data_IF_655797087384
#
_entry.id   IF_655797087384
#
_cell.length_a   1.000
_cell.length_b   1.000
_cell.length_c   1.000
_cell.angle_alpha   90.00
_cell.angle_beta   90.00
_cell.angle_gamma   90.00
#
_symmetry.space_group_name_H-M   'P 1'
#
loop_
_entity.id
_entity.type
_entity.pdbx_description
1 polymer ?
#
# COMPACT_ATOMS: atom_id res chain seq x y z
N UNK A 1 14.84 12.16 -11.46
CA UNK A 1 16.16 10.92 -11.48
C UNK A 1 15.42 9.48 -12.32
N UNK A 2 16.36 9.14 -12.35
CA UNK A 2 15.50 7.71 -13.45
C UNK A 2 15.99 6.49 -12.34
N UNK A 3 14.81 6.06 -11.93
CA UNK A 3 14.56 5.38 -10.94
C UNK A 3 15.08 3.30 -11.64
N UNK A 4 15.98 2.51 -11.00
CA UNK A 4 16.58 1.48 -12.17
C UNK A 4 15.80 0.37 -11.10
N UNK A 5 14.71 0.36 -11.74
CA UNK A 5 14.15 -1.14 -10.33
C UNK A 5 14.31 -2.34 -11.39
N UNK A 6 14.73 -3.34 -10.87
CA UNK A 6 15.71 -4.88 -11.40
C UNK A 6 14.09 -5.50 -11.13
N UNK A 7 13.19 -5.89 -11.45
CA UNK A 7 11.85 -6.84 -11.36
C UNK A 7 12.77 -8.09 -10.98
N UNK A 8 12.02 -8.87 -10.04
CA UNK A 8 12.39 -10.29 -9.78
C UNK A 8 12.00 -10.91 -10.50
N UNK A 9 11.61 -12.53 -10.76
CA UNK A 9 11.14 -12.82 -12.06
C UNK A 9 9.73 -13.50 -12.35
N UNK A 10 9.03 -13.90 -11.58
CA UNK A 10 7.58 -14.28 -10.81
C UNK A 10 6.89 -13.14 -9.80
N UNK A 11 5.65 -13.61 -9.79
CA UNK A 11 5.53 -12.90 -8.06
C UNK A 11 5.59 -13.60 -7.18
N UNK A 12 5.98 -13.10 -6.19
CA UNK A 12 6.28 -13.24 -5.07
C UNK A 12 5.11 -13.98 -4.27
N UNK A 13 3.55 -13.79 -4.02
CA UNK A 13 2.91 -14.36 -3.97
C UNK A 13 1.49 -14.37 -4.65
N UNK A 14 0.77 -15.05 -5.32
CA UNK A 14 -0.03 -15.24 -5.98
C UNK A 14 -1.62 -15.49 -5.06
N UNK A 15 -2.54 -15.65 -6.11
CA UNK A 15 -4.00 -15.97 -5.19
C UNK A 15 -4.43 -17.36 -4.60
N UNK A 16 -4.85 -17.69 -3.88
CA UNK A 16 -4.75 -18.35 -2.99
C UNK A 16 -5.54 -19.88 -3.70
N UNK A 17 -5.65 -20.86 -3.32
CA UNK A 17 -6.70 -22.18 -4.42
C UNK A 17 -7.79 -21.87 -3.91
N UNK A 18 -8.72 -22.46 -4.24
CA UNK A 18 -10.54 -22.22 -4.27
C UNK A 18 -11.07 -22.43 -3.50
N UNK A 19 -11.38 -21.34 -2.86
CA UNK A 19 -11.83 -21.52 -1.47
C UNK A 19 -11.02 -20.91 -0.35
N UNK A 20 -10.01 -20.51 -0.62
CA UNK A 20 -9.01 -19.55 0.25
C UNK A 20 -9.26 -18.39 0.75
N UNK A 21 -9.34 -17.70 1.06
CA UNK A 21 -9.55 -16.61 2.08
C UNK A 21 -9.25 -15.49 0.87
N UNK A 22 -8.69 -15.70 -0.14
CA UNK A 22 -7.60 -14.88 -0.88
C UNK A 22 -7.76 -14.95 -2.20
N UNK A 23 -9.00 -15.99 -2.30
CA UNK A 23 -8.69 -16.74 -4.03
C UNK A 23 -9.85 -15.96 -5.35
N UNK A 24 -9.64 -14.47 -4.91
CA UNK A 24 -9.95 -13.78 -5.26
C UNK A 24 -9.43 -12.50 -5.58
N UNK A 25 -8.74 -12.07 -4.61
CA UNK A 25 -8.39 -10.66 -4.67
C UNK A 25 -7.56 -10.65 -3.59
N UNK A 26 -6.05 -10.58 -4.36
CA UNK A 26 -4.85 -10.16 -3.22
C UNK A 26 -3.89 -8.78 -3.62
N UNK A 27 -3.66 -7.58 -2.32
CA UNK A 27 -3.24 -6.74 -2.95
C UNK A 27 -2.69 -5.72 -1.90
N UNK A 28 -2.44 -4.74 -1.46
CA UNK A 28 -1.75 -3.71 -0.79
C UNK A 28 -0.84 -4.54 0.05
N UNK A 29 0.22 -4.95 -0.36
CA UNK A 29 1.46 -5.72 0.44
C UNK A 29 1.79 -4.27 1.80
N UNK A 30 1.97 -4.91 2.97
CA UNK A 30 2.88 -4.22 3.91
C UNK A 30 3.36 -5.32 4.29
N UNK A 31 5.22 -4.60 3.97
CA UNK A 31 6.26 -5.91 4.19
C UNK A 31 6.96 -5.16 5.22
N UNK A 32 7.99 -5.73 6.41
CA UNK A 32 8.43 -5.63 7.38
C UNK A 32 9.65 -6.33 7.25
N UNK A 33 10.77 -6.20 7.91
CA UNK A 33 12.04 -6.97 7.93
C UNK A 33 12.45 -6.58 9.13
N UNK A 34 12.48 -7.85 9.84
CA UNK A 34 12.93 -8.06 11.42
C UNK A 34 13.01 -9.68 11.63
N UNK A 35 14.78 -9.24 12.82
CA UNK A 35 15.31 -10.72 12.32
C UNK A 35 15.68 -11.30 11.43
N UNK A 36 15.88 -11.16 10.83
CA UNK A 36 15.99 -11.80 9.14
C UNK A 36 14.75 -12.84 8.86
N UNK A 37 13.57 -12.00 9.19
CA UNK A 37 12.59 -12.72 8.55
C UNK A 37 11.59 -11.14 7.87
N UNK A 38 11.28 -11.17 6.44
CA UNK A 38 10.45 -10.12 6.29
C UNK A 38 8.60 -10.53 6.48
N UNK A 39 7.96 -10.27 6.96
CA UNK A 39 6.89 -10.00 6.81
C UNK A 39 5.81 -9.76 6.24
N UNK A 40 4.60 -10.56 5.25
CA UNK A 40 4.10 -9.31 4.96
C UNK A 40 2.90 -9.66 4.92
N UNK A 41 2.02 -8.48 5.45
CA UNK A 41 1.08 -8.43 5.80
C UNK A 41 -0.18 -7.77 4.53
N UNK A 42 -0.77 -8.59 3.82
CA UNK A 42 -2.07 -7.97 3.01
C UNK A 42 -3.58 -8.09 2.95
N UNK A 43 -4.10 -7.19 1.71
CA UNK A 43 -5.58 -7.67 2.00
C UNK A 43 -6.17 -8.37 0.81
N UNK A 44 -7.10 -9.97 1.68
CA UNK A 44 -6.99 -10.84 0.28
C UNK A 44 -8.76 -10.84 0.92
N UNK A 45 -9.12 -11.33 -0.34
CA UNK A 45 -10.72 -11.62 0.00
C UNK A 45 -11.31 -13.00 -0.88
N UNK A 46 -12.41 -13.63 -0.57
CA UNK A 46 -12.70 -14.44 -1.29
C UNK A 46 -13.66 -14.31 -2.20
N UNK A 47 -13.63 -15.29 -3.15
CA UNK A 47 -14.96 -15.76 -3.97
C UNK A 47 -16.52 -15.71 -3.23
N UNK A 48 -17.24 -14.66 -3.82
CA UNK A 48 -18.42 -15.28 -3.36
C UNK A 48 -19.47 -15.66 -3.89
N UNK A 49 -20.77 -16.49 -3.60
CA UNK A 49 -21.52 -16.70 -4.58
C UNK A 49 -21.98 -16.09 -5.93
N UNK A 50 -22.37 -14.77 -5.11
CA UNK A 50 -22.38 -13.45 -6.12
C UNK A 50 -21.25 -12.96 -6.67
N UNK A 51 -21.71 -13.07 -7.62
CA UNK A 51 -20.06 -12.51 -8.78
C UNK A 51 -20.08 -11.24 -9.11
N UNK A 52 -20.68 -9.85 -7.48
CA UNK A 52 -20.43 -8.68 -7.57
C UNK A 52 -18.95 -8.68 -6.82
N UNK A 53 -18.30 -8.42 -7.44
CA UNK A 53 -16.72 -7.57 -6.60
C UNK A 53 -16.54 -6.96 -5.72
N UNK A 54 -18.24 -5.99 -5.36
CA UNK A 54 -18.57 -5.43 -4.65
C UNK A 54 -19.05 -5.73 -2.96
N UNK A 55 -19.23 -6.54 -3.41
CA UNK A 55 -20.36 -7.42 -2.22
C UNK A 55 -19.21 -8.07 -1.20
N UNK A 56 -17.84 -7.87 -1.50
CA UNK A 56 -16.54 -9.11 -0.46
C UNK A 56 -15.84 -8.13 0.38
N UNK A 57 -16.13 -8.36 1.95
CA UNK A 57 -15.40 -8.09 2.46
C UNK A 57 -13.64 -8.41 2.59
N UNK A 58 -13.01 -7.38 2.44
CA UNK A 58 -11.45 -7.83 2.59
C UNK A 58 -10.83 -8.32 3.73
N UNK A 59 -10.24 -8.87 4.46
CA UNK A 59 -9.28 -9.68 5.21
C UNK A 59 -7.89 -9.40 5.45
N UNK A 60 -7.25 -9.54 6.09
CA UNK A 60 -5.76 -9.55 6.95
C UNK A 60 -5.14 -10.95 6.06
N UNK A 61 -4.31 -10.72 5.31
CA UNK A 61 -3.52 -12.45 5.00
C UNK A 61 -2.04 -11.83 6.03
N UNK A 62 -1.05 -12.95 6.13
CA UNK A 62 0.27 -12.94 6.51
C UNK A 62 0.66 -13.93 5.06
N UNK A 63 2.11 -13.17 4.88
CA UNK A 63 2.90 -14.30 4.49
C UNK A 63 3.97 -14.11 4.71
N UNK A 64 5.31 -14.59 4.71
CA UNK A 64 6.80 -15.02 5.52
C UNK A 64 7.60 -15.36 4.55
N UNK A 65 9.23 -14.70 4.69
CA UNK A 65 10.24 -15.21 3.75
C UNK A 65 11.48 -14.34 4.34
N UNK A 66 12.30 -15.50 4.03
CA UNK A 66 14.00 -15.38 4.55
C UNK A 66 14.46 -15.01 3.66
N UNK A 67 14.07 -13.90 2.38
CA UNK A 67 15.05 -13.25 0.95
C UNK A 67 14.33 -12.47 0.51
N UNK A 68 13.27 -12.02 0.90
CA UNK A 68 12.39 -10.78 0.61
C UNK A 68 11.41 -10.93 -0.91
N UNK A 69 11.67 -12.16 -1.52
CA UNK A 69 11.23 -12.30 -3.17
C UNK A 69 10.32 -13.70 -3.19
N UNK A 70 10.68 -15.08 -2.27
CA UNK A 70 9.71 -16.09 -1.91
C UNK A 70 8.82 -15.98 -1.16
N UNK A 71 7.87 -16.02 -0.82
CA UNK A 71 6.66 -15.75 0.21
C UNK A 71 5.70 -16.86 0.54
N UNK A 72 6.32 -17.43 1.42
CA UNK A 72 5.40 -18.58 2.54
C UNK A 72 3.84 -18.17 2.63
N UNK A 73 2.61 -18.17 2.33
CA UNK A 73 1.18 -17.67 2.75
C UNK A 73 1.33 -18.62 4.24
N UNK A 74 0.64 -17.78 5.20
CA UNK A 74 0.61 -18.37 7.05
C UNK A 74 -0.27 -19.50 6.95
N UNK A 75 -0.65 -20.43 7.09
CA UNK A 75 -1.48 -21.46 7.36
C UNK A 75 -2.62 -20.82 8.51
N UNK A 76 -2.29 -19.55 9.07
CA UNK A 76 -3.33 -18.70 10.43
C UNK A 76 -4.36 -17.71 9.58
N UNK A 77 -3.54 -17.65 8.40
CA UNK A 77 -4.84 -16.85 7.37
C UNK A 77 -5.64 -17.13 6.92
N UNK A 78 -7.10 -16.32 6.97
CA UNK A 78 -6.64 -14.43 7.45
C UNK A 78 -6.32 -14.21 9.14
N UNK A 79 -5.03 -13.50 9.42
CA UNK A 79 -4.87 -13.29 10.60
C UNK A 79 -5.73 -11.90 11.48
N UNK A 80 -6.64 -11.37 10.71
CA UNK A 80 -7.67 -10.31 12.02
C UNK A 80 -8.62 -10.39 10.57
N UNK A 81 -9.59 -10.19 11.04
CA UNK A 81 -11.05 -9.54 10.54
C UNK A 81 -12.01 -8.41 11.02
N UNK A 82 -12.16 -8.03 10.20
CA UNK A 82 -13.52 -7.06 11.04
C UNK A 82 -14.61 -7.50 11.23
N UNK A 83 -15.16 -7.14 12.08
CA UNK A 83 -16.58 -7.37 12.78
C UNK A 83 -17.37 -7.57 11.93
N UNK A 84 -18.56 -8.40 11.65
CA UNK A 84 -19.64 -8.25 10.52
C UNK A 84 -18.97 -7.78 8.99
N UNK A 85 -19.42 -6.99 8.44
CA UNK A 85 -19.23 -7.12 6.45
C UNK A 85 -18.07 -5.96 6.14
N UNK A 86 -17.68 -5.17 6.87
CA UNK A 86 -16.59 -4.35 7.00
C UNK A 86 -15.01 -5.29 6.18
N UNK A 87 -14.48 -4.48 5.71
CA UNK A 87 -13.06 -4.70 4.63
C UNK A 87 -11.83 -4.14 5.94
N UNK A 88 -10.96 -4.69 5.81
CA UNK A 88 -9.78 -4.62 6.35
C UNK A 88 -8.64 -4.00 4.56
N UNK A 89 -8.42 -3.06 4.07
CA UNK A 89 -8.13 -2.39 3.07
C UNK A 89 -6.87 -1.77 3.75
N UNK A 90 -5.81 -2.12 2.31
CA UNK A 90 -4.18 -0.90 2.57
C UNK A 90 -4.13 -0.95 3.80
N UNK A 91 -3.27 -2.26 4.71
CA UNK A 91 -2.60 -1.90 6.01
C UNK A 91 -1.24 -1.44 5.83
N UNK A 92 -0.85 -0.37 6.78
CA UNK A 92 0.41 -0.14 7.28
C UNK A 92 0.52 -0.33 8.62
N UNK A 93 1.85 -0.71 8.76
CA UNK A 93 2.09 -0.62 9.65
C UNK A 93 3.04 0.93 9.95
N UNK A 94 2.79 1.31 11.50
CA UNK A 94 3.52 2.65 11.99
C UNK A 94 5.82 1.96 11.88
N UNK A 95 5.94 3.32 11.38
CA UNK A 95 7.17 3.44 10.66
C UNK A 95 7.98 4.68 11.64
N UNK A 96 9.40 4.17 11.61
CA UNK A 96 10.49 5.02 11.48
C UNK A 96 10.60 5.49 10.32
N UNK A 97 11.47 7.01 9.79
CA UNK A 97 11.48 8.00 8.97
C UNK A 97 12.27 7.02 7.81
N UNK A 98 13.25 6.20 8.38
CA UNK A 98 13.82 5.31 7.27
C UNK A 98 13.30 4.33 7.04
N UNK A 99 11.55 3.70 7.49
CA UNK A 99 11.00 2.62 6.59
C UNK A 99 11.00 1.39 7.71
N UNK A 100 11.78 1.31 9.13
CA UNK A 100 12.31 0.49 9.97
C UNK A 100 10.75 0.39 10.80
N UNK A 101 10.11 -0.41 11.05
CA UNK A 101 9.17 -0.44 12.09
C UNK A 101 8.97 -0.32 13.55
N UNK A 102 8.45 0.45 13.40
CA UNK A 102 8.32 1.14 14.45
C UNK A 102 7.50 0.65 15.78
N UNK A 103 8.08 -0.01 16.34
CA UNK A 103 7.04 -1.01 18.32
C UNK A 103 7.00 0.48 19.29
N UNK A 104 5.30 0.38 20.14
CA UNK A 104 5.56 1.11 20.87
C UNK A 104 5.23 -0.02 21.83
N UNK A 105 5.70 0.58 23.27
CA UNK A 105 5.61 -0.88 24.13
C UNK A 105 5.71 -1.93 23.66
N UNK A 106 6.65 -2.27 22.77
CA UNK A 106 6.91 -3.92 21.97
C UNK A 106 5.72 -4.10 20.98
N UNK A 107 5.10 -3.49 21.07
CA UNK A 107 3.89 -3.85 19.95
C UNK A 107 3.85 -3.27 18.64
N UNK A 108 3.28 -3.87 18.03
CA UNK A 108 2.79 -3.39 16.58
C UNK A 108 1.79 -2.53 16.31
N UNK A 109 1.60 -1.67 15.68
CA UNK A 109 0.73 -0.75 15.50
C UNK A 109 0.22 -0.82 13.87
N UNK A 110 -0.83 -1.04 12.99
CA UNK A 110 -1.43 -0.98 11.89
C UNK A 110 -2.56 -0.69 11.91
N UNK A 111 -2.12 0.40 11.06
CA UNK A 111 -3.46 1.59 10.62
C UNK A 111 -4.06 0.88 8.95
N UNK A 112 -5.43 0.81 8.94
CA UNK A 112 -5.51 0.54 7.13
C UNK A 112 -7.01 1.00 7.34
N UNK A 113 -7.47 0.83 5.87
CA UNK A 113 -8.53 1.78 5.31
C UNK A 113 -10.03 0.98 5.49
N UNK A 114 -11.23 1.37 6.07
CA UNK A 114 -12.70 0.37 6.08
C UNK A 114 -13.74 0.72 5.53
N UNK A 115 -14.37 -0.12 4.64
CA UNK A 115 -15.57 0.28 3.83
C UNK A 115 -16.19 -0.99 4.24
N UNK A 116 -18.09 -0.95 3.76
CA UNK A 116 -18.58 -2.11 4.21
C UNK A 116 -19.44 -2.08 2.51
N UNK A 117 -18.44 -2.65 1.85
CA UNK A 117 -18.70 -3.12 0.21
C UNK A 117 -20.53 -4.06 0.13
N UNK A 118 -20.62 -5.08 1.05
CA UNK A 118 -21.68 -5.40 1.25
C UNK A 118 -22.93 -4.74 1.23
N UNK A 119 -22.74 -4.00 2.51
CA UNK A 119 -23.76 -2.77 2.55
C UNK A 119 -24.02 -2.02 1.59
N UNK A 120 -23.27 -1.84 0.28
CA UNK A 120 -22.99 -0.88 -0.33
C UNK A 120 -22.52 0.71 0.26
N UNK A 121 -22.41 0.65 1.19
CA UNK A 121 -21.54 1.58 1.97
C UNK A 121 -20.18 1.84 1.39
N UNK A 122 -19.85 3.13 0.86
CA UNK A 122 -18.72 3.56 0.33
C UNK A 122 -18.06 4.79 1.00
N UNK A 123 -17.90 4.95 2.19
CA UNK A 123 -17.18 5.41 3.21
C UNK A 123 -15.95 5.04 3.74
N UNK A 124 -15.23 5.17 3.23
CA UNK A 124 -13.77 4.55 3.58
C UNK A 124 -13.08 5.41 5.04
N UNK A 125 -13.15 4.50 5.68
CA UNK A 125 -12.41 5.27 7.14
C UNK A 125 -11.16 4.74 7.57
N UNK A 126 -10.67 5.31 8.47
CA UNK A 126 -9.15 5.15 8.90
C UNK A 126 -9.69 4.45 10.13
N UNK A 127 -8.81 3.34 10.45
CA UNK A 127 -8.86 2.29 11.69
C UNK A 127 -7.16 2.10 12.21
N UNK A 128 -7.35 1.56 13.38
CA UNK A 128 -5.83 1.11 14.12
C UNK A 128 -6.25 -0.19 14.45
N UNK A 129 -5.16 -1.07 14.75
CA UNK A 129 -5.33 -2.57 15.24
C UNK A 129 -3.86 -3.24 16.16
N UNK A 130 -3.98 -3.68 16.86
CA UNK A 130 -2.33 -3.65 17.65
C UNK A 130 -2.33 -5.17 17.65
N UNK A 131 -0.87 -5.30 17.66
CA UNK A 131 -0.81 -6.72 18.11
C UNK A 131 0.67 -7.03 18.35
N UNK A 132 0.83 -8.03 19.28
CA UNK A 132 2.44 -8.44 20.00
C UNK A 132 3.41 -9.39 18.84
N UNK A 133 2.50 -10.07 17.99
CA UNK A 133 3.57 -11.40 17.12
C UNK A 133 2.74 -11.06 16.07
N UNK A 134 1.85 -9.98 15.35
CA UNK A 134 1.52 -9.27 13.82
C UNK A 134 0.27 -10.87 13.70
N UNK A 135 0.51 -11.71 14.24
CA UNK A 135 -0.35 -12.67 13.83
C UNK A 135 -2.16 -12.87 14.82
N UNK A 136 -2.20 -12.00 16.11
CA UNK A 136 -2.79 -11.98 16.75
C UNK A 136 -3.51 -10.42 16.78
N UNK A 137 -4.11 -9.73 16.26
CA UNK A 137 -4.74 -8.34 16.48
C UNK A 137 -5.93 -8.79 17.31
N UNK A 138 -5.63 -7.73 18.05
CA UNK A 138 -6.92 -6.81 18.91
C UNK A 138 -8.06 -6.52 17.97
N UNK A 139 -9.15 -6.41 18.80
CA UNK A 139 -10.24 -5.96 17.80
C UNK A 139 -9.94 -4.49 17.22
N UNK A 140 -10.27 -4.20 16.26
CA UNK A 140 -10.06 -3.24 15.57
C UNK A 140 -10.21 -1.80 16.37
N UNK A 141 -10.21 -0.40 16.35
CA UNK A 141 -10.70 0.84 16.54
C UNK A 141 -11.63 1.08 16.39
N UNK A 142 -12.39 2.23 16.87
CA UNK A 142 -13.52 3.26 16.24
C UNK A 142 -12.88 3.80 15.12
N UNK A 143 -14.06 4.53 13.73
CA UNK A 143 -13.27 5.26 12.73
C UNK A 143 -12.33 6.55 13.53
N UNK A 144 -11.03 6.81 13.34
CA UNK A 144 -10.69 7.91 13.45
C UNK A 144 -10.42 8.96 12.51
N UNK A 145 -10.79 8.38 11.20
CA UNK A 145 -10.72 9.83 10.13
C UNK A 145 -11.99 8.98 8.82
N UNK A 146 -12.42 9.68 8.42
CA UNK A 146 -13.42 9.73 7.37
C UNK A 146 -12.95 10.01 5.55
N UNK A 147 -12.83 9.52 4.52
CA UNK A 147 -13.09 9.72 3.21
C UNK A 147 -11.29 9.53 3.47
N UNK A 148 -10.34 8.16 4.49
CA UNK A 148 -9.53 8.51 3.95
C UNK A 148 -9.06 6.85 3.72
N UNK A 149 -8.60 7.13 2.67
CA UNK A 149 -8.24 5.49 1.97
C UNK A 149 -6.94 5.55 1.59
N UNK A 150 -6.24 4.09 2.15
CA UNK A 150 -4.63 4.15 1.67
C UNK A 150 -3.46 4.51 2.33
N UNK A 151 -3.55 4.82 4.11
CA UNK A 151 -2.83 5.30 4.70
C UNK A 151 -1.04 5.08 4.42
N UNK A 152 -0.38 5.76 5.13
CA UNK A 152 0.95 5.53 5.18
C UNK A 152 1.10 6.48 6.41
N UNK A 153 2.06 5.53 7.16
CA UNK A 153 2.17 6.47 8.48
C UNK A 153 3.93 6.34 9.05
N UNK A 154 4.40 7.62 9.46
CA UNK A 154 5.36 7.83 10.24
C UNK A 154 5.57 7.87 11.31
N UNK A 155 6.13 7.35 12.42
CA UNK A 155 6.83 8.30 13.84
C UNK A 155 8.06 9.04 13.87
N UNK A 156 7.91 10.45 13.62
CA UNK A 156 9.31 11.25 14.27
C UNK A 156 9.22 11.85 15.11
N UNK A 157 10.20 11.73 16.26
CA UNK A 157 10.02 12.32 17.34
C UNK A 157 8.63 11.53 18.06
N UNK A 158 8.28 12.58 18.99
CA UNK A 158 6.74 12.42 19.26
C UNK A 158 5.40 13.04 18.49
N UNK A 159 5.77 12.44 17.35
CA UNK A 159 4.46 13.47 16.33
C UNK A 159 4.62 12.05 15.12
N UNK A 160 3.37 11.87 15.20
CA UNK A 160 2.56 10.87 14.07
C UNK A 160 2.38 11.53 12.80
N UNK A 161 2.86 11.39 11.47
CA UNK A 161 2.76 11.75 10.44
C UNK A 161 1.99 10.86 9.54
N UNK A 162 0.82 11.41 8.86
CA UNK A 162 -0.09 10.14 8.42
C UNK A 162 -0.39 10.88 7.16
N UNK A 163 0.25 10.12 5.50
CA UNK A 163 -0.35 10.33 4.18
C UNK A 163 -1.67 9.69 4.14
N UNK A 164 -2.78 9.94 3.27
CA UNK A 164 -3.68 9.25 3.14
C UNK A 164 -3.90 9.55 1.88
N UNK A 165 -4.98 8.86 1.14
CA UNK A 165 -5.61 8.98 -0.27
C UNK A 165 -7.24 9.48 -0.08
N UNK A 166 -7.28 11.05 0.00
CA UNK A 166 -8.86 11.68 -0.38
C UNK A 166 -9.41 11.35 -1.00
N UNK A 167 -10.69 10.81 -0.82
CA UNK A 167 -11.87 9.92 -1.26
C UNK A 167 -13.23 10.36 -1.57
N UNK A 168 -13.11 11.62 -1.11
CA UNK A 168 -14.33 12.70 -0.43
C UNK A 168 -14.94 13.33 -1.89
N UNK A 169 -13.79 13.48 -2.56
CA UNK A 169 -14.76 14.14 -4.25
C UNK A 169 -13.97 13.57 -5.03
N UNK A 170 -13.92 13.43 -6.75
CA UNK A 170 -12.97 13.53 -7.68
C UNK A 170 -12.41 14.90 -7.95
N UNK A 171 -11.44 14.93 -8.46
CA UNK A 171 -10.43 14.10 -8.43
C UNK A 171 -9.46 13.59 -6.68
N UNK A 172 -9.32 12.85 -6.80
CA UNK A 172 -8.79 12.20 -5.64
C UNK A 172 -7.49 12.56 -5.64
N UNK A 173 -6.92 13.11 -4.33
CA UNK A 173 -5.46 13.67 -3.81
C UNK A 173 -5.42 13.05 -2.93
N UNK A 174 -3.76 13.62 -2.30
CA UNK A 174 -3.30 12.67 -1.26
C UNK A 174 -3.19 14.02 -0.33
N UNK A 175 -3.72 13.93 0.93
CA UNK A 175 -4.05 14.96 2.25
C UNK A 175 -2.34 14.36 3.36
N UNK A 176 -2.48 15.05 4.07
CA UNK A 176 -1.70 14.96 5.23
C UNK A 176 -2.17 15.50 6.62
N UNK A 177 -1.87 14.50 7.30
CA UNK A 177 -2.20 14.89 8.81
C UNK A 177 -1.32 14.28 10.11
N UNK A 178 -1.37 15.31 10.78
CA UNK A 178 -0.75 14.47 12.35
C UNK A 178 -1.35 14.64 13.17
N UNK A 179 -0.83 13.90 14.23
CA UNK A 179 -0.96 13.56 15.84
C UNK A 179 -0.25 13.54 16.75
N UNK A 180 -0.56 13.52 18.06
CA UNK A 180 0.77 13.13 19.09
C UNK A 180 0.49 11.94 19.58
N UNK A 181 -0.99 11.52 19.56
CA UNK A 181 -1.29 10.40 19.81
C UNK A 181 -1.30 8.91 18.99
N UNK A 182 -1.42 8.75 17.67
CA UNK A 182 -1.75 8.27 17.14
C UNK A 182 -3.37 7.87 16.58
N UNK A 183 -4.07 9.06 17.07
CA UNK A 183 -5.69 8.70 17.60
C UNK A 183 -6.12 9.60 16.87
N UNK A 184 -5.76 10.58 17.95
CA UNK A 184 -6.62 12.50 17.16
C UNK A 184 -6.12 12.65 16.17
N UNK A 185 -6.15 13.13 14.97
CA UNK A 185 -5.41 13.53 13.67
C UNK A 185 -5.86 14.95 13.40
N UNK A 186 -4.97 15.58 13.29
CA UNK A 186 -5.30 17.00 12.68
C UNK A 186 -4.80 17.17 11.10
N UNK A 187 -5.64 17.28 10.41
CA UNK A 187 -5.98 17.39 8.86
C UNK A 187 -5.78 18.72 8.63
N UNK A 188 -4.27 18.57 7.67
CA UNK A 188 -4.05 19.68 6.66
C UNK A 188 -5.23 20.20 5.43
N UNK A 189 -5.40 21.89 5.77
CA UNK A 189 -6.94 22.17 4.93
C UNK A 189 -6.67 22.13 3.22
N UNK A 190 -5.16 21.71 3.05
CA UNK A 190 -5.49 21.63 1.72
C UNK A 190 -4.56 20.01 1.24
N UNK A 191 -4.78 19.62 0.18
CA UNK A 191 -3.93 18.45 -0.58
C UNK A 191 -2.32 19.05 -0.48
N UNK A 192 -1.69 17.83 -0.03
CA UNK A 192 -0.27 17.98 -0.41
C UNK A 192 0.21 17.34 -1.32
N UNK A 193 -0.34 16.61 -2.52
CA UNK A 193 -0.35 15.97 -3.53
C UNK A 193 -1.43 16.01 -4.62
N UNK A 194 -1.55 16.77 -5.63
CA UNK A 194 -2.58 16.56 -6.69
C UNK A 194 -2.59 16.44 -7.87
N UNK A 195 -3.35 15.99 -8.88
CA UNK A 195 -2.93 15.60 -9.98
C UNK A 195 -2.43 17.26 -11.16
N UNK A 196 -1.19 16.81 -11.61
CA UNK A 196 -0.59 17.60 -12.56
C UNK A 196 0.39 17.30 -13.68
N UNK A 197 0.39 16.14 -13.67
CA UNK A 197 1.42 15.34 -14.71
C UNK A 197 0.17 14.87 -15.71
N UNK A 198 0.38 14.54 -16.93
CA UNK A 198 -0.03 13.97 -18.17
C UNK A 198 -0.45 12.35 -17.97
N UNK A 199 0.26 11.53 -17.01
CA UNK A 199 0.10 10.19 -17.01
C UNK A 199 -0.96 10.14 -16.11
N UNK A 200 -1.12 11.03 -15.15
CA UNK A 200 -2.24 10.97 -14.35
C UNK A 200 -3.35 11.05 -14.82
N UNK A 201 -4.53 10.15 -14.03
CA UNK A 201 -5.86 10.39 -14.13
C UNK A 201 -6.89 10.74 -13.11
N UNK A 202 -7.71 11.29 -13.09
CA UNK A 202 -8.87 11.31 -11.91
C UNK A 202 -8.27 10.93 -10.49
N UNK A 203 -7.39 10.11 -10.24
CA UNK A 203 -6.93 9.83 -8.67
C UNK A 203 -5.04 9.31 -8.35
N UNK A 204 -4.85 10.07 -7.20
CA UNK A 204 -3.79 9.66 -6.99
C UNK A 204 -3.94 8.43 -5.66
N UNK A 205 -3.20 7.69 -5.86
CA UNK A 205 -3.67 6.52 -4.80
C UNK A 205 -2.37 6.16 -4.14
N UNK A 206 -2.74 5.54 -3.08
CA UNK A 206 -1.54 4.62 -2.45
C UNK A 206 0.10 5.28 -1.69
N UNK A 207 -0.07 6.52 -1.16
CA UNK A 207 0.77 7.23 -1.23
C UNK A 207 1.88 5.71 -0.04
N UNK A 208 3.18 5.60 -0.25
CA UNK A 208 3.89 5.55 0.55
C UNK A 208 5.24 6.15 0.84
N UNK A 209 5.37 6.29 2.27
CA UNK A 209 6.67 7.93 2.43
C UNK A 209 7.94 7.11 2.80
N UNK A 210 9.13 7.24 2.58
CA UNK A 210 10.54 6.78 3.39
C UNK A 210 11.21 8.27 2.96
N UNK A 211 12.10 8.02 4.30
CA UNK A 211 12.90 9.39 3.91
C UNK A 211 14.73 8.34 3.89
N UNK A 212 15.05 9.31 2.85
CA UNK A 212 16.17 8.83 2.14
C UNK A 212 17.56 10.02 1.81
N UNK A 213 18.48 9.98 2.61
CA UNK A 213 19.28 11.21 2.17
C UNK A 213 18.89 12.41 2.95
N UNK A 214 17.91 12.32 4.17
CA UNK A 214 17.27 13.44 5.01
C UNK A 214 16.19 14.32 4.33
N UNK A 215 15.53 13.87 3.16
CA UNK A 215 14.74 14.21 2.79
C UNK A 215 13.18 12.94 2.38
N UNK A 216 12.45 13.40 2.42
CA UNK A 216 11.25 12.53 2.21
C UNK A 216 10.89 12.13 0.55
N UNK A 217 10.58 10.57 0.28
CA UNK A 217 10.21 10.00 -0.90
C UNK A 217 8.70 9.56 -0.63
N UNK A 218 8.10 10.30 -1.89
CA UNK A 218 6.90 9.53 -2.14
C UNK A 218 6.47 8.88 -2.98
N UNK A 219 6.35 7.67 -2.97
CA UNK A 219 5.59 6.68 -4.16
C UNK A 219 4.22 6.45 -3.84
N UNK A 220 3.52 6.84 -5.00
CA UNK A 220 2.12 7.44 -5.51
C UNK A 220 1.21 6.64 -6.70
N UNK A 221 0.37 5.84 -6.83
CA UNK A 221 -0.35 5.25 -7.27
C UNK A 221 -1.29 6.37 -8.67
N UNK A 222 -1.25 6.04 -9.86
CA UNK A 222 -2.00 6.71 -10.27
C UNK A 222 -2.71 5.60 -12.06
N UNK A 223 -4.19 6.43 -12.31
CA UNK A 223 -4.74 5.22 -13.63
C UNK A 223 -4.73 5.93 -14.71
N UNK A 224 -4.20 5.36 -15.74
CA UNK A 224 -4.96 6.07 -17.39
C UNK A 224 -5.89 5.70 -17.57
N UNK A 225 -6.49 6.23 -17.94
CA UNK A 225 -8.34 5.84 -18.66
C UNK A 225 -8.95 4.99 -17.74
N UNK A 226 -9.19 6.19 -16.66
CA UNK A 226 -10.10 5.31 -15.37
C UNK A 226 -11.34 4.75 -16.58
N UNK A 227 -11.40 3.50 -15.58
CA UNK A 227 -13.30 3.03 -16.61
C UNK A 227 -13.45 2.72 -17.79
N UNK A 228 -12.16 2.21 -18.28
CA UNK A 228 -11.83 1.41 -19.76
C UNK A 228 -11.63 0.39 -19.75
N UNK A 229 -11.65 -0.39 -20.62
CA UNK A 229 -10.77 -1.70 -20.67
C UNK A 229 -9.73 -1.63 -20.95
N UNK A 230 -9.00 -0.48 -20.95
CA UNK A 230 -7.21 -0.30 -21.44
C UNK A 230 -7.14 0.87 -20.12
N UNK A 231 -7.81 0.86 -18.73
CA UNK A 231 -7.15 1.08 -17.70
C UNK A 231 -6.27 0.29 -17.01
N UNK A 232 -5.21 1.50 -17.07
CA UNK A 232 -3.68 0.63 -16.26
C UNK A 232 -3.33 1.58 -14.86
N UNK A 233 -2.73 1.06 -14.46
CA UNK A 233 -1.96 1.94 -13.26
C UNK A 233 -0.74 1.80 -13.41
N UNK A 234 0.34 3.09 -12.81
CA UNK A 234 1.91 3.13 -12.97
C UNK A 234 1.81 3.59 -11.09
N UNK A 235 3.21 4.01 -11.01
CA UNK A 235 3.49 4.69 -9.40
C UNK A 235 4.37 5.57 -10.15
N UNK A 236 4.42 7.02 -9.74
CA UNK A 236 5.41 7.83 -9.52
C UNK A 236 6.00 8.14 -8.26
N UNK A 237 6.74 9.39 -8.35
CA UNK A 237 7.52 9.61 -7.22
C UNK A 237 7.74 10.82 -7.12
N UNK A 238 7.46 11.44 -6.08
CA UNK A 238 7.51 12.89 -5.53
C UNK A 238 8.45 12.95 -4.27
N UNK A 239 9.01 13.98 -3.80
CA UNK A 239 10.44 14.50 -3.47
C UNK A 239 9.98 15.94 -2.36
N UNK A 240 10.25 15.69 -1.00
CA UNK A 240 9.52 16.63 0.01
C UNK A 240 10.72 17.07 1.15
N UNK A 241 11.33 18.28 2.04
CA UNK A 241 12.52 18.00 2.72
C UNK A 241 11.18 18.24 4.27
N UNK A 242 9.89 18.38 4.10
CA UNK A 242 9.08 18.85 4.99
C UNK A 242 7.70 17.95 5.16
N UNK A 243 7.77 17.01 4.43
CA UNK A 243 6.35 15.92 4.00
C UNK A 243 5.00 16.72 3.75
N UNK A 244 5.26 18.25 3.43
CA UNK A 244 4.20 18.86 2.96
C UNK A 244 3.98 19.58 1.50
N UNK A 245 5.41 19.71 1.43
CA UNK A 245 5.87 20.37 0.19
C UNK A 245 5.67 19.87 -0.95
N UNK A 246 5.38 18.97 -1.67
CA UNK A 246 6.19 17.99 -2.32
C UNK A 246 6.59 17.93 -4.32
N UNK A 247 7.73 18.07 -4.71
CA UNK A 247 8.57 18.48 -6.22
C UNK A 247 8.06 16.77 -6.60
N UNK A 248 6.71 16.30 -7.49
CA UNK A 248 7.21 15.12 -8.36
C UNK A 248 7.84 15.17 -9.51
N UNK A 249 8.32 14.07 -9.61
CA UNK A 249 9.87 13.67 -10.00
C UNK A 249 9.53 13.78 -11.89
N UNK A 250 10.56 14.40 -12.15
CA UNK A 250 9.64 14.90 -14.24
C UNK A 250 9.66 13.71 -14.77
N UNK A 251 10.41 12.50 -14.55
CA UNK A 251 10.86 11.12 -15.27
C UNK A 251 9.53 10.57 -14.92
N UNK A 252 8.39 10.75 -13.89
CA UNK A 252 7.12 10.13 -13.42
C UNK A 252 6.27 9.56 -15.10
N UNK A 253 5.78 8.65 -14.88
CA UNK A 253 5.74 7.39 -14.15
C UNK A 253 7.03 6.60 -13.84
N UNK A 254 7.52 6.73 -12.73
CA UNK A 254 9.16 5.83 -12.52
C UNK A 254 8.91 4.05 -11.83
N UNK A 255 7.56 3.50 -12.25
CA UNK A 255 7.18 2.10 -12.38
C UNK A 255 5.56 1.73 -12.94
N UNK A 256 6.51 1.38 -14.01
CA UNK A 256 4.70 1.05 -15.16
C UNK A 256 4.44 -0.37 -15.51
N UNK A 257 3.51 -1.20 -15.44
CA UNK A 257 3.57 -2.36 -15.96
C UNK A 257 4.36 -2.99 -17.14
N UNK A 258 4.66 -3.73 -17.19
CA UNK A 258 5.43 -4.70 -17.92
C UNK A 258 4.63 -5.14 -19.17
N UNK A 259 4.51 -4.98 -20.43
CA UNK A 259 3.61 -5.83 -21.11
C UNK A 259 4.12 -7.07 -21.72
N UNK A 260 4.96 -7.13 -21.31
CA UNK A 260 6.24 -8.80 -21.74
C UNK A 260 5.90 -9.61 -20.34
N UNK A 261 5.73 -8.80 -19.56
CA UNK A 261 5.13 -9.71 -17.90
C UNK A 261 4.17 -10.33 -18.06
N UNK A 262 3.13 -11.28 -18.77
CA UNK A 262 1.79 -11.33 -18.91
C UNK A 262 1.00 -11.27 -17.06
N UNK A 263 1.22 -11.40 -16.21
CA UNK A 263 0.76 -11.27 -14.69
C UNK A 263 0.64 -10.03 -14.18
N UNK A 264 1.32 -8.88 -14.91
CA UNK A 264 1.20 -7.42 -14.33
C UNK A 264 1.67 -6.70 -15.46
N UNK A 265 1.03 -6.73 -16.70
CA UNK A 265 0.71 -6.28 -18.08
C UNK A 265 0.00 -5.24 -17.65
N UNK A 266 -1.04 -4.89 -16.94
CA UNK A 266 -1.48 -3.83 -16.52
C UNK A 266 -1.60 -3.09 -15.53
N UNK A 267 -1.53 -3.28 -14.29
CA UNK A 267 -0.96 -2.87 -12.99
C UNK A 267 -0.11 -3.06 -12.43
N UNK A 268 0.72 -1.93 -11.79
CA UNK A 268 1.70 -1.74 -10.84
C UNK A 268 1.34 -0.68 -10.02
N UNK A 269 0.53 -1.54 -8.50
CA UNK A 269 -0.28 -0.59 -7.91
C UNK A 269 -0.04 -1.04 -6.43
N UNK A 270 -0.39 -0.03 -5.34
CA UNK A 270 -0.34 -0.05 -3.92
C UNK A 270 0.39 -0.94 -3.26
N UNK A 271 1.80 -0.37 -3.41
CA UNK A 271 3.24 -0.59 -2.99
C UNK A 271 3.45 -0.58 -1.39
N UNK A 272 3.84 -0.95 -1.16
CA UNK A 272 5.16 -0.98 0.29
C UNK A 272 6.94 -1.31 -0.62
N UNK A 273 7.03 -0.32 0.17
CA UNK A 273 8.45 0.37 0.24
C UNK A 273 9.71 -0.16 1.18
N UNK A 274 10.51 -0.87 1.07
CA UNK A 274 11.66 -0.91 2.16
C UNK A 274 12.73 -0.53 1.82
N UNK A 275 13.96 0.26 2.48
CA UNK A 275 15.10 0.50 2.45
C UNK A 275 16.08 -0.53 3.70
N UNK A 276 17.07 -1.02 1.97
CA UNK A 276 17.55 -2.54 2.93
C UNK A 276 18.56 -1.78 3.96
N UNK A 277 19.30 -2.65 4.70
CA UNK A 277 20.72 -2.34 5.25
C UNK A 277 22.18 -2.12 4.24
N UNK A 278 21.71 -2.30 3.61
CA UNK A 278 22.96 -1.99 2.34
C UNK A 278 22.84 -0.58 1.58
N UNK A 279 21.83 0.03 1.77
CA UNK A 279 21.12 1.16 1.55
C UNK A 279 20.48 1.06 0.19
N UNK A 280 19.99 -0.10 -0.37
CA UNK A 280 19.48 -0.31 -1.68
C UNK A 280 17.52 -0.51 -0.80
N UNK A 281 16.74 -0.02 -2.24
CA UNK A 281 15.48 -0.25 -1.87
C UNK A 281 14.91 -1.19 -2.35
N UNK A 282 13.86 -1.86 -1.66
CA UNK A 282 12.71 -2.92 -2.17
C UNK A 282 11.90 -2.45 -2.37
N UNK A 283 10.80 -3.06 -3.52
CA UNK A 283 9.33 -2.46 -3.58
C UNK A 283 8.84 -3.65 -3.84
N UNK A 284 7.64 -3.73 -3.26
CA UNK A 284 6.59 -5.35 -3.33
C UNK A 284 5.28 -4.66 -4.32
N UNK A 285 4.30 -4.99 -4.35
CA UNK A 285 3.15 -4.27 -5.44
C UNK A 285 2.23 -5.32 -6.16
N UNK A 286 1.30 -4.89 -5.96
CA UNK A 286 0.15 -5.47 -6.28
C UNK A 286 0.42 -5.68 -7.84
N UNK A 287 -0.55 -6.41 -8.32
CA UNK A 287 -0.17 -6.48 -10.36
C UNK A 287 -1.42 -7.12 -10.75
N UNK A 288 -1.84 -7.32 -11.67
CA UNK A 288 -3.20 -7.76 -12.80
C UNK A 288 -2.47 -7.58 -14.16
N UNK A 289 -3.14 -9.27 -15.18
CA UNK A 289 -2.83 -9.04 -16.29
C UNK A 289 -3.63 -7.90 -17.06
N UNK A 290 -3.67 -7.91 -18.43
CA UNK A 290 -4.81 -7.85 -19.34
C UNK A 290 -5.92 -8.26 -19.82
N UNK A 291 -6.50 -7.35 -19.77
CA UNK A 291 -8.39 -8.17 -19.84
C UNK A 291 -8.10 -8.76 -21.23
N UNK A 292 -9.30 -10.00 -21.00
CA UNK A 292 -10.18 -9.90 -20.06
C UNK A 292 -9.79 -11.07 -19.12
N UNK A 293 -10.36 -10.50 -17.91
CA UNK A 293 -10.28 -11.27 -16.61
C UNK A 293 -11.79 -11.36 -16.07
N UNK A 294 -11.77 -12.83 -15.65
CA UNK A 294 -13.05 -13.26 -15.49
C UNK A 294 -13.10 -12.82 -13.76
N UNK A 295 -11.96 -13.01 -13.49
CA UNK A 295 -11.86 -11.85 -11.96
C UNK A 295 -10.64 -11.17 -11.89
N UNK A 296 -10.87 -10.56 -11.03
CA UNK A 296 -9.29 -9.30 -10.85
C UNK A 296 -8.56 -10.00 -9.74
N UNK A 297 -7.82 -10.39 -10.97
CA UNK A 297 -6.06 -11.39 -10.54
C UNK A 297 -5.48 -10.46 -10.32
N UNK A 298 -4.84 -10.18 -8.82
CA UNK A 298 -4.04 -9.87 -8.21
C UNK A 298 -3.00 -10.27 -8.14
N UNK A 299 -1.96 -10.41 -8.16
CA UNK A 299 -0.75 -11.05 -7.70
C UNK A 299 0.53 -10.09 -7.16
N UNK A 300 1.39 -10.28 -5.89
CA UNK A 300 2.24 -8.94 -5.77
C UNK A 300 3.46 -9.81 -5.94
N UNK A 301 3.97 -8.79 -7.26
CA UNK A 301 5.31 -8.73 -6.99
C UNK A 301 6.46 -8.15 -6.56
N UNK A 302 7.45 -8.38 -6.61
CA UNK A 302 8.77 -7.54 -6.07
C UNK A 302 9.67 -7.02 -6.98
N UNK A 303 10.30 -5.69 -6.92
CA UNK A 303 11.61 -5.17 -7.86
C UNK A 303 12.71 -4.63 -6.62
N UNK A 304 13.71 -4.46 -6.97
CA UNK A 304 15.47 -3.74 -6.16
C UNK A 304 15.51 -3.03 -6.87
N UNK A 305 16.19 -1.54 -6.45
CA UNK A 305 17.06 -0.88 -6.60
C UNK A 305 18.30 -0.57 -5.93
N UNK A 306 19.21 -1.24 -6.76
CA UNK A 306 20.54 -1.08 -5.58
C UNK A 306 21.52 0.09 -4.87
N UNK A 307 21.19 1.38 -6.20
CA UNK A 307 21.80 2.59 -5.62
C UNK A 307 20.78 3.68 -5.83
N UNK A 308 19.69 3.58 -5.27
CA UNK A 308 18.86 5.23 -4.65
C UNK A 308 19.25 6.47 -4.87
N UNK A 309 20.64 6.70 -4.32
CA UNK A 309 21.68 7.83 -4.02
C UNK A 309 22.32 7.73 -5.71
N UNK A 310 22.92 7.27 -6.10
CA UNK A 310 23.61 7.29 -7.19
C UNK A 310 23.91 8.42 -8.36
N UNK A 311 22.70 8.91 -8.35
CA UNK A 311 22.01 9.96 -9.27
C UNK A 311 22.00 11.10 -8.48
N UNK A 312 21.71 11.52 -7.15
CA UNK A 312 21.77 12.19 -6.44
C UNK A 312 23.09 13.37 -6.75
N UNK A 313 23.52 14.16 -7.62
CA UNK A 313 23.80 15.15 -7.92
C UNK A 313 23.87 16.12 -6.12
N UNK A 314 24.64 16.72 -5.47
CA UNK A 314 24.31 17.74 -4.39
C UNK A 314 23.76 19.27 -4.86
#
# INVERSE_FOLDING_TARGET
MIQNWQRDEGPCIALGSEGAFDDMHLFAPCVAYEDGVYSMWYSGSRHNVSDRVDNRAFTLGLATSTDGVRFTKDSRSPVCRFTGTRSILTPTLLRHPDGSVCREQGRLRLWFSSCDFPSGDRLHTLHETVSDDGIKWDAPSAPQLEHAYAPTLIKEADHYKLWYTDVQALPWSIRYAQSADGYNWQVASDPVLTLDQSWEHDRLVYPTVVAIGGQYWMWYGSYSQHGSAEMKTAIGCAYSEDGLRWQKDPDNPVFAPDPSRAWESHYTTSQSILRLDDGSLRIWYASRPAPPFAHKYYAIGTAHWKDPLSGASP
#
